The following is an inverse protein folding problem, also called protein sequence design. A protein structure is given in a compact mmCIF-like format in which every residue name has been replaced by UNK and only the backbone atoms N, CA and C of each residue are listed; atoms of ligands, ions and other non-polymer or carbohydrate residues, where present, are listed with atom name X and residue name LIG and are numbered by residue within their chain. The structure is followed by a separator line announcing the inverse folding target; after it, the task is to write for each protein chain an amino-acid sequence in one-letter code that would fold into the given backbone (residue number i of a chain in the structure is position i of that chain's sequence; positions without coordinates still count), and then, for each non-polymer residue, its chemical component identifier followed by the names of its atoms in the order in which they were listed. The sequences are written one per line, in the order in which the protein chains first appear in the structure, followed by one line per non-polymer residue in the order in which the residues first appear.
data_IF_538352865133
#
_entry.id   IF_538352865133
#
_cell.length_a   1.000
_cell.length_b   1.000
_cell.length_c   1.000
_cell.angle_alpha   90.00
_cell.angle_beta   90.00
_cell.angle_gamma   90.00
#
_symmetry.space_group_name_H-M   'P 1'
#
loop_
_entity.id
_entity.type
_entity.pdbx_description
1 polymer ?
#
# COMPACT_ATOMS: atom_id res chain seq x y z
N UNK A 1 -9.14 -10.40 3.80
CA UNK A 1 -9.43 -9.44 3.55
C UNK A 1 -8.82 -8.31 2.78
N UNK A 2 -10.19 -7.51 2.16
CA UNK A 2 -10.28 -7.02 1.12
C UNK A 2 -9.22 -5.93 1.23
N UNK A 3 -9.21 -5.48 -0.20
CA UNK A 3 -8.36 -4.49 0.02
C UNK A 3 -8.72 -3.05 0.08
N UNK A 4 -10.17 -2.47 0.36
CA UNK A 4 -10.79 -1.66 0.92
C UNK A 4 -11.40 -1.58 2.18
N UNK A 5 -11.27 -2.94 3.00
CA UNK A 5 -11.18 -3.46 4.06
C UNK A 5 -10.53 -2.89 4.88
N UNK A 6 -9.12 -2.26 4.27
CA UNK A 6 -7.96 -2.33 5.10
C UNK A 6 -8.11 -1.32 6.18
N UNK A 7 -8.41 -1.09 7.48
CA UNK A 7 -8.04 -0.39 8.33
C UNK A 7 -6.43 0.24 9.14
N UNK A 8 -6.44 1.61 9.34
CA UNK A 8 -5.18 1.86 10.30
C UNK A 8 -4.85 0.98 11.29
N UNK A 9 -5.78 -0.04 12.43
CA UNK A 9 -5.57 -0.98 13.28
C UNK A 9 -4.35 -1.95 12.49
N UNK A 10 -5.07 -2.67 11.15
CA UNK A 10 -4.22 -3.54 10.52
C UNK A 10 -2.72 -3.09 9.59
N UNK A 11 -2.58 -1.74 9.59
CA UNK A 11 -1.29 -1.19 9.60
C UNK A 11 -0.74 -0.92 10.47
N UNK A 12 -0.84 -0.36 11.69
CA UNK A 12 -0.41 -0.62 13.04
C UNK A 12 0.31 -2.29 13.61
N UNK A 13 -0.87 -2.95 13.41
CA UNK A 13 -0.41 -4.84 13.87
C UNK A 13 0.57 -4.74 12.61
N UNK A 14 0.60 -4.61 11.60
CA UNK A 14 1.38 -4.99 10.56
C UNK A 14 2.66 -4.66 10.78
N UNK A 15 2.83 -3.46 10.91
CA UNK A 15 3.94 -2.51 10.88
C UNK A 15 4.85 -2.91 12.03
N UNK A 16 4.30 -3.28 13.58
CA UNK A 16 4.55 -3.43 14.78
C UNK A 16 4.77 -1.70 15.47
N UNK A 17 3.81 -1.19 15.31
CA UNK A 17 4.21 0.19 15.28
C UNK A 17 3.18 0.70 16.31
N UNK A 18 4.08 1.65 17.43
CA UNK A 18 3.14 1.97 18.93
C UNK A 18 1.84 2.69 18.23
N UNK A 19 0.84 2.43 19.33
CA UNK A 19 -0.70 2.74 18.93
C UNK A 19 -0.93 3.89 20.09
N UNK A 20 -0.58 4.75 19.02
CA UNK A 20 -0.65 6.57 19.71
C UNK A 20 -1.74 7.12 18.78
N UNK A 21 -2.17 8.15 18.99
CA UNK A 21 -2.69 9.23 17.80
C UNK A 21 -1.48 9.74 16.69
N UNK A 22 -0.48 9.78 17.10
CA UNK A 22 0.72 10.74 16.40
C UNK A 22 0.50 9.41 15.01
N UNK A 23 0.91 8.12 15.40
CA UNK A 23 1.07 7.09 14.72
C UNK A 23 0.23 6.53 13.96
N UNK A 24 -1.28 6.84 14.03
CA UNK A 24 -2.68 7.08 13.67
C UNK A 24 -2.93 7.67 12.63
N UNK A 25 -2.25 9.01 12.60
CA UNK A 25 -2.28 9.62 11.73
C UNK A 25 -1.26 10.30 10.37
N UNK A 26 -0.28 9.63 10.64
CA UNK A 26 0.82 9.47 9.79
C UNK A 26 0.73 8.03 9.18
N UNK A 27 0.06 6.64 9.93
CA UNK A 27 -0.75 5.80 9.09
C UNK A 27 -2.07 5.76 8.49
N UNK A 28 -2.98 6.78 8.70
CA UNK A 28 -4.29 7.15 8.05
C UNK A 28 -3.31 7.92 6.24
N UNK A 29 -2.45 8.59 6.73
CA UNK A 29 -1.77 9.42 5.66
C UNK A 29 -1.07 8.38 4.47
N UNK A 30 -0.41 7.25 5.30
CA UNK A 30 0.23 6.76 4.39
C UNK A 30 -0.94 5.52 3.05
N UNK A 31 -1.84 4.86 4.33
CA UNK A 31 -2.71 3.96 3.84
C UNK A 31 -3.44 5.02 3.08
N UNK A 32 -4.19 5.96 2.67
CA UNK A 32 -4.70 6.81 1.75
C UNK A 32 -3.97 6.96 0.55
N UNK A 33 -2.62 7.25 0.74
CA UNK A 33 -1.81 7.40 -0.55
C UNK A 33 -1.43 5.94 -1.40
N UNK A 34 -1.47 5.24 -0.42
CA UNK A 34 -0.65 4.01 -1.04
C UNK A 34 -2.31 3.35 -1.66
N UNK A 35 -3.33 3.47 -0.87
CA UNK A 35 -4.83 3.35 -1.62
C UNK A 35 -4.57 3.96 -2.64
N UNK A 36 -4.62 4.91 -3.13
CA UNK A 36 -4.54 6.16 -4.09
C UNK A 36 -3.20 5.63 -5.28
N UNK A 37 -2.28 5.22 -5.18
CA UNK A 37 -1.56 5.05 -5.90
C UNK A 37 -1.52 3.49 -6.35
N UNK A 38 -1.84 3.07 -5.57
CA UNK A 38 -2.24 1.55 -6.47
C UNK A 38 -3.52 1.05 -7.60
N UNK A 39 -4.50 2.13 -7.16
CA UNK A 39 -5.44 2.28 -8.11
C UNK A 39 -4.91 3.40 -9.61
N UNK A 40 -4.14 3.87 -9.25
CA UNK A 40 -4.10 5.12 -10.29
C UNK A 40 -2.67 4.07 -11.13
N UNK A 41 -1.96 3.43 -10.61
CA UNK A 41 -0.99 2.64 -11.19
C UNK A 41 -1.76 1.54 -12.11
N UNK A 42 -2.68 1.00 -11.86
CA UNK A 42 -3.48 -0.58 -12.03
C UNK A 42 -4.53 0.20 -13.41
N UNK A 43 -5.15 1.19 -12.81
CA UNK A 43 -6.22 1.94 -13.66
C UNK A 43 -7.40 0.85 -12.96
N UNK A 44 -7.88 0.29 -11.93
CA UNK A 44 -9.07 -0.41 -11.54
C UNK A 44 -9.75 0.55 -10.63
N UNK A 45 -10.83 0.34 -10.51
CA UNK A 45 -12.17 1.06 -9.32
C UNK A 45 -12.01 0.02 -8.55
N UNK A 46 -12.97 0.86 -7.38
CA UNK A 46 -13.36 0.60 -5.76
C UNK A 46 -13.45 -1.24 -5.43
N UNK A 47 -14.38 -1.86 -7.08
CA UNK A 47 -15.15 -2.58 -6.96
C UNK A 47 -13.60 -3.67 -7.28
N UNK A 48 -13.07 -3.20 -8.22
CA UNK A 48 -12.20 -4.08 -8.86
C UNK A 48 -10.84 -4.79 -8.37
N UNK A 49 -10.48 -3.53 -7.30
CA UNK A 49 -9.55 -4.18 -6.43
C UNK A 49 -9.96 -5.12 -5.22
N UNK A 50 -10.55 -5.34 -5.05
CA UNK A 50 -11.20 -5.74 -4.10
C UNK A 50 -11.59 -7.60 -4.61
N UNK A 51 -11.65 -7.84 -5.56
CA UNK A 51 -11.63 -9.06 -6.50
C UNK A 51 -10.11 -9.65 -6.40
N UNK A 52 -9.03 -8.83 -6.41
CA UNK A 52 -8.04 -9.19 -6.41
C UNK A 52 -6.87 -9.28 -4.76
N UNK A 53 -7.03 -10.31 -4.43
CA UNK A 53 -6.60 -10.98 -3.12
C UNK A 53 -5.03 -10.26 -2.61
N UNK A 54 -3.95 -10.43 -4.08
CA UNK A 54 -2.87 -9.96 -3.83
C UNK A 54 -2.38 -8.51 -3.84
N UNK A 55 -3.37 -7.78 -4.49
CA UNK A 55 -3.21 -6.26 -4.44
C UNK A 55 -3.32 -5.80 -2.50
N UNK A 56 -4.29 -6.25 -1.92
CA UNK A 56 -4.46 -6.31 -0.41
C UNK A 56 -3.05 -6.62 0.38
N UNK A 57 -1.99 -7.55 -0.25
CA UNK A 57 -0.60 -7.70 0.62
C UNK A 57 0.30 -6.44 -0.35
N UNK A 58 0.09 -6.16 -1.29
CA UNK A 58 0.66 -5.16 -2.00
C UNK A 58 0.71 -3.66 -1.60
N UNK A 59 -0.71 -3.69 -1.19
CA UNK A 59 -0.74 -2.51 0.11
C UNK A 59 -0.49 -2.45 1.25
N UNK A 60 -0.84 -3.48 2.13
CA UNK A 60 0.24 -3.75 3.33
C UNK A 60 2.30 -3.28 3.33
N UNK A 61 2.55 -3.96 2.25
CA UNK A 61 4.27 -4.01 2.29
C UNK A 61 4.52 -2.52 1.70
N UNK A 62 3.81 -2.00 0.86
CA UNK A 62 4.06 -0.53 0.69
C UNK A 62 3.90 0.39 1.71
N UNK A 63 2.86 0.20 2.36
CA UNK A 63 2.44 1.03 3.82
C UNK A 63 3.46 0.95 4.83
N UNK A 64 3.98 -0.62 5.07
CA UNK A 64 4.63 -0.84 5.92
C UNK A 64 6.36 0.00 5.37
N UNK A 65 6.58 -0.08 3.79
CA UNK A 65 7.85 0.61 3.07
C UNK A 65 8.30 2.18 3.31
N UNK A 66 6.79 2.70 3.07
CA UNK A 66 6.73 3.93 2.97
C UNK A 66 6.54 4.72 5.33
N UNK A 67 5.89 3.91 6.21
CA UNK A 67 6.38 3.86 7.50
C UNK A 67 7.85 3.95 7.98
N UNK A 68 8.08 2.84 7.82
CA UNK A 68 9.82 2.84 8.04
C UNK A 68 10.80 3.39 7.37
N UNK A 69 10.96 3.88 5.56
CA UNK A 69 11.41 5.17 5.00
C UNK A 69 10.17 5.89 4.86
N UNK A 70 10.54 7.44 5.45
CA UNK A 70 9.91 8.50 5.23
C UNK A 70 10.53 9.54 4.41
N UNK A 71 11.50 8.96 4.17
CA UNK A 71 12.11 9.97 2.88
C UNK A 71 11.80 9.38 1.45
N UNK A 72 11.59 10.63 0.44
CA UNK A 72 11.50 10.82 -0.42
C UNK A 72 12.94 10.07 -1.12
N UNK A 73 13.78 10.43 -0.82
CA UNK A 73 15.09 9.93 -1.25
C UNK A 73 15.67 8.25 -0.87
N UNK A 74 15.43 7.47 -1.45
CA UNK A 74 16.23 6.63 -1.47
C UNK A 74 17.78 6.26 -1.47
N UNK A 75 18.45 5.90 -0.61
CA UNK A 75 19.93 5.60 -0.61
C UNK A 75 20.05 4.27 -1.39
N UNK A 76 19.34 3.42 -1.17
CA UNK A 76 19.25 2.26 -1.93
C UNK A 76 18.27 1.74 -3.02
N UNK A 77 18.08 1.89 -4.05
CA UNK A 77 17.02 1.74 -5.34
C UNK A 77 16.35 0.44 -5.25
N UNK A 78 16.44 -0.51 -4.51
CA UNK A 78 15.76 -1.86 -4.66
C UNK A 78 14.84 -2.23 -3.94
N UNK A 79 13.71 -1.52 -5.37
CA UNK A 79 12.15 -2.01 -5.01
C UNK A 79 12.33 -3.31 -5.17
N UNK A 80 11.19 -3.94 -4.07
CA UNK A 80 11.05 -5.64 -3.90
C UNK A 80 10.51 -5.79 -5.17
N UNK A 81 10.68 -6.60 -5.82
CA UNK A 81 9.94 -6.92 -7.45
C UNK A 81 8.59 -7.70 -7.84
N UNK A 82 8.63 -8.26 -6.44
CA UNK A 82 7.33 -9.24 -6.04
C UNK A 82 5.96 -8.00 -6.24
N UNK A 83 6.39 -6.74 -5.60
CA UNK A 83 5.02 -6.15 -5.35
C UNK A 83 5.15 -5.38 -6.39
N UNK A 84 6.25 -5.07 -7.44
CA UNK A 84 6.27 -4.64 -8.82
C UNK A 84 5.23 -5.53 -9.69
N UNK A 85 5.85 -6.62 -10.04
CA UNK A 85 5.07 -7.45 -10.51
C UNK A 85 3.90 -7.69 -10.85
N UNK A 86 3.08 -7.57 -9.09
CA UNK A 86 1.24 -8.03 -8.68
C UNK A 86 0.98 -6.47 -9.45
N UNK A 87 1.69 -5.58 -9.66
CA UNK A 87 0.84 -3.87 -9.80
C UNK A 87 1.17 -4.29 -11.27
N UNK A 88 2.29 -4.92 -11.74
CA UNK A 88 2.10 -4.89 -13.68
C UNK A 88 1.34 -6.08 -14.07
N UNK A 89 0.86 -6.86 -13.05
CA UNK A 89 0.12 -8.15 -13.84
C UNK A 89 -1.59 -7.58 -14.06
N UNK A 90 -1.60 -6.52 -13.08
CA UNK A 90 -3.09 -6.34 -13.36
C UNK A 90 -3.44 -4.42 -14.04
N UNK A 91 -2.39 -3.94 -14.13
CA UNK A 91 -2.27 -2.74 -14.67
C UNK A 91 -2.45 -2.69 -15.91
N UNK A 92 -3.91 -1.78 -16.31
CA UNK A 92 -4.52 -2.01 -17.63
C UNK A 92 -4.30 -0.22 -18.41
N UNK A 93 -3.11 0.14 -17.75
CA UNK A 93 -2.81 1.78 -17.97
C UNK A 93 -2.01 1.80 -19.06
N UNK A 94 -1.66 0.59 -19.85
CA UNK A 94 -0.73 0.82 -20.80
C UNK A 94 -1.45 0.73 -21.71
N UNK A 95 -1.20 2.47 -22.36
CA UNK A 95 -1.67 3.12 -23.75
C UNK A 95 -1.92 1.76 -25.06
#
# INVERSE_FOLDING_TARGET
MKFSEVTIDDLIRYCNAYDDESTKKDMKVILEGVKSYIKSYTGLNDEEVDEIEDLTLVLLVISADMFDNREFTIENNKVNSLYKSILDMHSRNYL
#
